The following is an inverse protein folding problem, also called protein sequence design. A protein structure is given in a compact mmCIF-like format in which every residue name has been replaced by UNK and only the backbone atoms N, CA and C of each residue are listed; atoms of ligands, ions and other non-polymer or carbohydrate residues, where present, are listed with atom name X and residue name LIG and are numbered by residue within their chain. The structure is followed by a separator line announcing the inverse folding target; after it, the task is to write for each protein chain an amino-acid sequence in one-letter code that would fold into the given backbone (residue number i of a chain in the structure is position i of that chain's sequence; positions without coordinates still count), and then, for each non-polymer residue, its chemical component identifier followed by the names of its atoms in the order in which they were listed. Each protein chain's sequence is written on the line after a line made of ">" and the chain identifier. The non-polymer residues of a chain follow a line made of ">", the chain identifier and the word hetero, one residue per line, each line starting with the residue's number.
data_IF_362860837510
#
_entry.id   IF_362860837510
#
_cell.length_a   1.000
_cell.length_b   1.000
_cell.length_c   1.000
_cell.angle_alpha   90.00
_cell.angle_beta   90.00
_cell.angle_gamma   90.00
#
_symmetry.space_group_name_H-M   'P 1'
#
loop_
_entity.id
_entity.type
_entity.pdbx_description
1 polymer ?
#
# COMPACT_ATOMS: atom_id res chain seq x y z
N UNK A 1 -5.65 -9.70 16.13
CA UNK A 1 -4.09 -9.45 15.82
C UNK A 1 -4.02 -8.43 14.33
N UNK A 2 -3.08 -7.44 14.41
CA UNK A 2 -2.48 -6.54 12.95
C UNK A 2 -1.23 -6.89 12.46
N UNK A 3 -0.96 -6.92 11.19
CA UNK A 3 0.06 -7.41 10.58
C UNK A 3 0.06 -5.45 9.44
N UNK A 4 1.27 -5.38 9.72
CA UNK A 4 1.93 -4.38 8.49
C UNK A 4 2.36 -5.08 7.21
N UNK A 5 2.23 -3.98 6.00
CA UNK A 5 2.71 -4.61 5.15
C UNK A 5 2.80 -3.59 4.23
N UNK A 6 4.54 -3.46 3.95
CA UNK A 6 5.04 -2.95 3.63
C UNK A 6 5.65 -2.65 2.02
N UNK A 7 4.74 -2.01 0.88
CA UNK A 7 5.74 -1.83 -0.35
C UNK A 7 6.09 -1.17 -0.83
N UNK A 8 7.31 -1.23 -0.95
CA UNK A 8 8.59 -0.17 -1.25
C UNK A 8 8.77 0.25 -2.88
N UNK A 9 8.74 1.57 -2.84
CA UNK A 9 8.71 2.14 -4.27
C UNK A 9 8.96 3.90 -3.86
N UNK A 10 9.03 4.70 -4.75
CA UNK A 10 9.38 5.89 -4.71
C UNK A 10 8.12 6.98 -5.33
N UNK A 11 7.74 7.66 -4.50
CA UNK A 11 6.55 8.87 -4.60
C UNK A 11 6.83 9.71 -5.67
N UNK A 12 5.41 9.69 -6.43
CA UNK A 12 5.61 10.59 -7.46
C UNK A 12 5.58 10.18 -9.41
N UNK A 13 4.78 10.75 -10.02
CA UNK A 13 3.76 10.41 -11.27
C UNK A 13 5.31 9.59 -12.13
N UNK A 14 6.41 10.06 -11.75
CA UNK A 14 7.17 9.65 -12.85
C UNK A 14 7.92 8.41 -12.52
N UNK A 15 7.60 7.98 -11.59
CA UNK A 15 8.14 6.81 -11.00
C UNK A 15 6.92 5.29 -11.19
N UNK A 16 5.85 5.62 -11.16
CA UNK A 16 4.50 4.83 -11.44
C UNK A 16 5.06 3.97 -11.63
N UNK A 17 5.34 3.47 -13.30
CA UNK A 17 5.70 2.08 -14.01
C UNK A 17 7.38 2.41 -13.58
N UNK A 18 8.32 2.45 -12.69
CA UNK A 18 8.85 2.25 -12.73
C UNK A 18 9.79 0.25 -12.09
N UNK A 19 10.33 -0.41 -12.34
CA UNK A 19 10.36 -1.31 -11.54
C UNK A 19 10.87 -1.33 -10.21
N UNK A 20 10.97 -0.20 -9.98
CA UNK A 20 11.61 0.05 -8.26
C UNK A 20 10.22 0.20 -7.23
N UNK A 21 8.74 0.63 -8.08
CA UNK A 21 7.52 0.66 -7.49
C UNK A 21 6.75 -0.68 -7.56
N UNK A 22 7.20 -1.70 -7.50
CA UNK A 22 6.36 -3.34 -7.80
C UNK A 22 6.08 -3.29 -6.16
N UNK A 23 6.40 -3.20 -5.29
CA UNK A 23 6.30 -3.29 -3.96
C UNK A 23 4.30 -2.00 -3.81
N UNK A 24 4.78 -0.77 -4.76
CA UNK A 24 3.75 0.01 -4.72
C UNK A 24 2.55 -0.81 -5.36
N UNK A 25 2.31 -0.91 -6.33
CA UNK A 25 1.86 -1.87 -7.18
C UNK A 25 1.35 -3.19 -7.08
N UNK A 26 1.82 -4.23 -6.00
CA UNK A 26 1.40 -5.21 -5.55
C UNK A 26 0.52 -4.86 -4.37
N UNK A 27 0.21 -3.68 -3.75
CA UNK A 27 -0.43 -2.83 -2.52
C UNK A 27 -1.32 -2.47 -3.12
N UNK A 28 -1.20 -1.84 -4.28
CA UNK A 28 -3.04 -1.52 -4.92
C UNK A 28 -3.70 -2.33 -5.35
N UNK A 29 -2.65 -3.60 -6.22
CA UNK A 29 -3.65 -4.79 -6.84
C UNK A 29 -4.36 -5.36 -5.42
N UNK A 30 -3.73 -5.42 -4.08
CA UNK A 30 -4.09 -6.17 -2.65
C UNK A 30 -5.37 -4.92 -2.36
N UNK A 31 -5.44 -3.78 -2.59
CA UNK A 31 -6.76 -2.85 -2.06
C UNK A 31 -7.61 -2.82 -3.22
N UNK A 32 -7.23 -2.92 -4.39
CA UNK A 32 -8.39 -3.10 -5.29
C UNK A 32 -9.02 -4.60 -5.24
N UNK A 33 -8.48 -5.91 -5.19
CA UNK A 33 -9.03 -6.90 -4.76
C UNK A 33 -9.93 -6.81 -3.48
N UNK A 34 -9.77 -6.06 -2.38
CA UNK A 34 -10.89 -5.57 -1.55
C UNK A 34 -11.80 -4.54 -1.18
N UNK A 35 -11.77 -3.77 -2.64
CA UNK A 35 -12.05 -2.55 -2.90
C UNK A 35 -12.32 -1.52 -1.77
N UNK A 36 -10.99 -1.89 -1.06
CA UNK A 36 -10.52 -0.62 0.02
C UNK A 36 -9.71 0.34 -0.86
N UNK A 37 -9.47 2.00 -0.48
CA UNK A 37 -8.99 2.93 -1.09
C UNK A 37 -7.77 3.47 -0.28
N UNK A 38 -6.44 3.53 -0.36
CA UNK A 38 -5.58 4.84 0.40
C UNK A 38 -6.14 5.64 0.95
N UNK A 39 -5.77 5.99 2.22
CA UNK A 39 -5.93 7.25 2.46
C UNK A 39 -4.30 7.84 2.77
N UNK A 40 -4.09 9.44 2.61
CA UNK A 40 -2.76 10.55 2.54
C UNK A 40 -2.31 9.87 4.38
N UNK A 41 -1.76 9.62 4.34
CA UNK A 41 -0.98 9.99 6.10
C UNK A 41 0.75 10.35 5.86
N UNK A 42 0.86 10.60 7.34
CA UNK A 42 2.38 11.20 7.38
C UNK A 42 3.35 10.85 7.36
N UNK A 43 3.52 9.21 6.76
CA UNK A 43 4.27 8.31 6.71
C UNK A 43 4.53 7.92 5.29
N UNK A 44 3.68 8.17 4.27
CA UNK A 44 3.05 7.70 3.38
C UNK A 44 1.10 7.24 3.21
N UNK A 45 1.17 6.37 1.78
CA UNK A 45 -0.56 6.51 1.65
C UNK A 45 -0.64 4.96 3.00
N UNK A 46 -2.02 5.04 3.28
CA UNK A 46 -2.01 3.80 4.25
C UNK A 46 -3.81 3.36 3.98
N UNK A 47 -3.58 2.04 3.71
CA UNK A 47 -5.15 1.59 3.71
C UNK A 47 -5.15 0.04 4.70
N UNK A 48 -6.05 -0.34 4.89
CA UNK A 48 -6.75 -1.08 6.27
C UNK A 48 -7.77 -2.20 5.69
N UNK A 49 -7.10 -3.20 5.62
CA UNK A 49 -8.14 -4.64 4.81
C UNK A 49 -8.33 -5.49 5.92
N UNK A 50 -9.23 -5.91 5.86
CA UNK A 50 -9.54 -7.31 6.69
C UNK A 50 -9.39 -8.62 5.65
N UNK A 51 -9.00 -9.21 6.09
CA UNK A 51 -8.30 -11.19 5.82
C UNK A 51 -7.93 -11.88 6.92
N UNK A 52 -8.75 -12.94 7.03
CA UNK A 52 -9.55 -13.84 7.81
C UNK A 52 -9.35 -13.66 9.11
N UNK A 53 -10.45 -12.89 9.47
CA UNK A 53 -10.68 -12.34 10.74
C UNK A 53 -8.90 -11.55 11.41
N UNK A 54 -8.39 -11.54 10.75
CA UNK A 54 -7.37 -10.34 10.65
C UNK A 54 -7.32 -8.86 10.17
N UNK A 55 -6.41 -8.32 10.43
CA UNK A 55 -6.23 -6.55 10.06
C UNK A 55 -4.73 -6.62 9.12
N UNK A 56 -4.47 -6.49 7.83
CA UNK A 56 -3.55 -5.83 7.20
C UNK A 56 -3.73 -4.25 7.45
N UNK A 57 -2.82 -3.62 7.42
CA UNK A 57 -2.07 -2.35 7.08
C UNK A 57 -1.56 -2.70 5.74
N UNK A 58 -1.43 -1.52 5.06
CA UNK A 58 -0.85 -1.71 3.82
C UNK A 58 -0.27 -0.31 3.96
N UNK A 59 0.95 0.22 3.60
CA UNK A 59 2.10 1.66 3.75
C UNK A 59 2.59 1.12 2.40
N UNK A 60 2.64 2.53 1.51
CA UNK A 60 3.00 2.93 0.59
C UNK A 60 3.93 4.17 1.37
N UNK A 61 5.45 4.14 1.88
CA UNK A 61 6.07 5.58 2.35
C UNK A 61 5.87 6.11 1.47
N UNK A 62 6.20 7.50 1.72
CA UNK A 62 6.33 8.81 0.93
C UNK A 62 7.48 9.56 1.56
N UNK A 63 9.06 8.90 1.86
CA UNK A 63 10.09 9.59 2.15
C UNK A 63 10.74 10.19 1.51
#
# INVERSE_FOLDING_TARGET
>A
MKYLIVGLGNPGKEYEDTRHNIGFNVLDAIAQKRETSFEVSRLGDVASVRFKGRTLVLLKPST
#
